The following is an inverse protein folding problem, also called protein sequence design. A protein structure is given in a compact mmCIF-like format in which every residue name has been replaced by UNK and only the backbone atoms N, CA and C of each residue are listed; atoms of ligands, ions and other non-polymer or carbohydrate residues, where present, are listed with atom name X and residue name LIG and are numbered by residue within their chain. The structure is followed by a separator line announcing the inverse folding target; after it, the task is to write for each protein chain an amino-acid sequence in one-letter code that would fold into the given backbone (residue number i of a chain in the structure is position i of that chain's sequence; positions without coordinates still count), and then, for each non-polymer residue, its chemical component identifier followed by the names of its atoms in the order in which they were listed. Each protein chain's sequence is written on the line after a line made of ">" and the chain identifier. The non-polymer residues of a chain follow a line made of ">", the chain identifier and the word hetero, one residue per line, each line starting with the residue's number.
data_IF_494063782121
#
_entry.id   IF_494063782121
#
_cell.length_a   1.000
_cell.length_b   1.000
_cell.length_c   1.000
_cell.angle_alpha   90.00
_cell.angle_beta   90.00
_cell.angle_gamma   90.00
#
_symmetry.space_group_name_H-M   'P 1'
#
loop_
_entity.id
_entity.type
_entity.pdbx_description
1 polymer ?
#
# COMPACT_ATOMS: atom_id res chain seq x y z
N UNK A 1 13.11 6.74 -2.96
CA UNK A 1 12.51 6.51 -1.58
C UNK A 1 12.59 5.41 -1.07
N UNK A 2 11.97 4.46 -1.81
CA UNK A 2 11.55 3.23 -1.46
C UNK A 2 12.72 1.96 -1.02
N UNK A 3 13.64 2.13 -2.19
CA UNK A 3 14.53 1.17 -1.82
C UNK A 3 14.87 0.78 -0.68
N UNK A 4 15.18 1.05 0.83
CA UNK A 4 15.08 1.26 1.41
C UNK A 4 14.04 -0.05 2.33
N UNK A 5 12.97 0.15 1.68
CA UNK A 5 12.30 -1.66 1.84
C UNK A 5 12.27 -2.30 1.30
N UNK A 6 12.97 -2.65 0.73
CA UNK A 6 12.97 -3.67 -0.59
C UNK A 6 11.92 -5.04 -0.50
N UNK A 7 10.91 -5.03 -1.28
CA UNK A 7 10.66 -6.66 -0.59
C UNK A 7 9.18 -6.66 0.30
N UNK A 8 9.23 -5.09 1.51
CA UNK A 8 8.35 -5.05 2.60
C UNK A 8 7.41 -4.16 2.15
N UNK A 9 7.54 -3.60 1.00
CA UNK A 9 6.90 -1.68 0.42
C UNK A 9 6.72 -2.40 -1.84
N UNK A 10 5.66 -2.16 -2.04
CA UNK A 10 5.42 -2.28 -3.18
C UNK A 10 4.74 -1.07 -3.41
N UNK A 11 4.78 -0.42 -4.74
CA UNK A 11 3.21 0.19 -5.45
C UNK A 11 3.05 0.07 -5.65
N UNK A 12 1.62 0.09 -5.29
CA UNK A 12 0.06 -0.64 -5.42
C UNK A 12 -0.52 0.46 -6.89
N UNK A 13 -0.28 1.38 -6.59
CA UNK A 13 -0.77 2.36 -7.87
C UNK A 13 -0.12 3.79 -8.19
N UNK A 14 0.29 3.88 -9.21
CA UNK A 14 0.44 5.61 -9.60
C UNK A 14 -0.48 6.06 -10.49
N UNK A 15 -0.96 7.34 -9.37
CA UNK A 15 -2.38 8.30 -9.71
C UNK A 15 -1.54 9.32 -10.71
N UNK A 16 -0.49 9.36 -10.82
CA UNK A 16 -0.12 10.41 -11.62
C UNK A 16 1.46 11.01 -11.27
N UNK A 17 2.20 11.84 -12.03
CA UNK A 17 3.74 11.90 -11.83
C UNK A 17 4.14 12.71 -10.46
N UNK A 18 3.31 12.93 -9.60
CA UNK A 18 3.64 13.42 -8.21
C UNK A 18 2.92 12.63 -6.88
N UNK A 19 2.26 11.48 -7.65
CA UNK A 19 1.19 10.43 -6.92
C UNK A 19 1.17 9.34 -7.04
N UNK A 20 1.13 8.58 -5.98
CA UNK A 20 1.59 7.19 -5.82
C UNK A 20 0.91 6.70 -4.45
N UNK A 21 0.21 5.19 -5.18
CA UNK A 21 0.05 4.77 -3.44
C UNK A 21 0.90 3.32 -3.31
N UNK A 22 1.29 3.22 -2.29
CA UNK A 22 2.02 1.65 -1.74
C UNK A 22 1.02 1.13 -0.72
N UNK A 23 1.51 -0.33 -0.95
CA UNK A 23 1.07 -1.19 0.01
C UNK A 23 2.23 -2.02 0.58
N UNK A 24 2.08 -2.42 1.47
CA UNK A 24 3.51 -2.86 2.73
C UNK A 24 3.08 -3.52 3.61
N UNK A 25 3.98 -4.16 4.54
CA UNK A 25 4.22 -4.40 5.77
C UNK A 25 3.36 -3.30 6.61
N UNK A 26 2.71 -3.24 7.97
CA UNK A 26 2.56 -2.70 8.72
C UNK A 26 2.96 -1.76 9.48
N UNK A 27 4.43 -2.14 9.85
CA UNK A 27 5.34 -1.79 10.57
C UNK A 27 6.57 -0.55 9.41
N UNK A 28 6.45 -1.07 8.25
CA UNK A 28 7.60 -0.79 6.99
C UNK A 28 6.41 0.12 6.39
N UNK A 29 5.18 0.64 6.20
CA UNK A 29 4.17 1.70 6.18
C UNK A 29 4.40 2.48 7.16
N UNK A 30 4.53 2.38 8.62
CA UNK A 30 4.83 3.47 9.19
C UNK A 30 6.13 4.11 9.45
N UNK A 31 6.73 3.17 8.82
CA UNK A 31 8.05 4.34 9.12
C UNK A 31 8.22 4.60 7.98
N UNK A 32 7.59 4.56 6.44
CA UNK A 32 7.47 5.18 5.84
C UNK A 32 7.02 6.54 6.07
N UNK A 33 5.65 6.66 6.43
CA UNK A 33 5.36 7.57 7.13
C UNK A 33 6.16 8.23 7.95
N UNK A 34 6.79 8.35 8.75
CA UNK A 34 7.63 8.69 9.70
C UNK A 34 8.39 9.73 8.75
N UNK A 35 9.18 8.96 8.01
CA UNK A 35 10.37 9.42 6.67
C UNK A 35 9.70 10.53 6.23
N UNK A 36 8.42 10.18 5.60
CA UNK A 36 7.96 11.38 4.96
C UNK A 36 7.46 12.92 5.34
N UNK A 37 7.58 12.25 6.62
CA UNK A 37 6.62 13.46 7.64
C UNK A 37 8.84 14.56 7.84
N UNK A 38 9.11 13.66 8.23
CA UNK A 38 10.59 14.06 8.11
C UNK A 38 11.35 15.18 6.97
N UNK A 39 10.85 14.17 5.29
CA UNK A 39 11.88 14.71 4.54
C UNK A 39 10.57 15.89 3.62
N UNK A 40 9.62 16.39 4.17
CA UNK A 40 8.51 17.16 4.25
C UNK A 40 7.50 16.50 2.92
N UNK A 41 7.36 15.02 2.81
CA UNK A 41 6.62 15.29 1.63
C UNK A 41 5.40 14.66 2.69
N UNK A 42 4.63 14.56 1.43
CA UNK A 42 3.36 14.93 2.03
C UNK A 42 2.69 13.49 1.27
N UNK A 43 2.21 12.46 3.32
CA UNK A 43 1.70 11.20 3.08
C UNK A 43 1.08 10.51 4.01
N UNK A 44 -0.37 10.09 3.55
CA UNK A 44 -1.62 10.17 4.68
C UNK A 44 -1.62 8.63 4.28
N UNK A 45 -1.82 7.48 5.54
CA UNK A 45 -1.89 6.41 5.79
C UNK A 45 -3.56 6.47 4.97
N UNK A 46 -3.82 5.59 4.10
CA UNK A 46 -5.48 4.94 3.48
C UNK A 46 -5.79 3.93 4.50
N UNK A 47 -7.14 4.31 5.67
CA UNK A 47 -7.24 3.56 6.61
C UNK A 47 -8.35 2.69 5.73
N UNK A 48 -7.47 1.44 5.72
CA UNK A 48 -7.62 0.07 4.93
C UNK A 48 -8.27 -1.34 5.81
N UNK A 49 -9.44 -1.17 6.59
CA UNK A 49 -9.80 -2.22 6.99
C UNK A 49 -9.68 -3.57 6.39
N UNK A 50 -8.83 -4.27 5.29
CA UNK A 50 -8.77 -5.14 5.04
C UNK A 50 -7.49 -5.67 4.98
N UNK A 51 -6.41 -6.68 5.54
CA UNK A 51 -5.16 -7.35 4.88
C UNK A 51 -5.86 -7.98 3.77
N UNK A 52 -5.88 -7.17 2.42
CA UNK A 52 -6.04 -7.69 1.24
C UNK A 52 -5.00 -8.41 0.47
N UNK A 53 -3.64 -8.96 1.42
CA UNK A 53 -2.67 -9.94 1.08
C UNK A 53 -2.26 -10.79 2.15
N UNK A 54 -3.38 -10.59 2.65
CA UNK A 54 -3.14 -12.01 3.69
C UNK A 54 -3.33 -13.06 2.95
N UNK A 55 -3.00 -14.55 3.05
CA UNK A 55 -3.64 -15.55 1.93
C UNK A 55 -4.90 -15.98 2.81
N UNK A 56 -5.17 -15.38 3.47
CA UNK A 56 -6.55 -15.77 3.75
C UNK A 56 -7.68 -15.05 2.51
N UNK A 57 -7.48 -14.59 2.20
CA UNK A 57 -8.65 -13.68 1.26
C UNK A 57 -8.65 -14.08 -0.41
N UNK A 58 -7.68 -15.30 -0.74
CA UNK A 58 -7.77 -15.83 -2.39
C UNK A 58 -9.13 -16.83 -2.12
N UNK A 59 -9.99 -16.11 -1.97
CA UNK A 59 -11.72 -17.13 -1.76
C UNK A 59 -12.69 -16.43 -1.94
N UNK A 60 -12.76 -15.07 -2.48
CA UNK A 60 -13.37 -14.50 -3.15
C UNK A 60 -13.23 -13.30 -3.93
N UNK A 61 -13.24 -14.13 -5.31
CA UNK A 61 -12.79 -13.89 -6.63
C UNK A 61 -13.86 -14.50 -7.76
N UNK A 62 -15.20 -15.61 -7.40
CA UNK A 62 -15.71 -15.69 -8.72
C UNK A 62 -17.17 -15.24 -7.97
N UNK A 63 -17.79 -14.87 -8.31
CA UNK A 63 -19.28 -14.34 -8.87
C UNK A 63 -19.13 -12.70 -9.02
N UNK A 64 -18.76 -12.54 -10.13
CA UNK A 64 -20.09 -11.25 -11.36
C UNK A 64 -19.46 -11.60 -12.65
N UNK A 65 -20.24 -12.62 -13.63
CA UNK A 65 -20.77 -12.07 -14.73
C UNK A 65 -21.51 -13.51 -15.47
N UNK A 66 -22.67 -13.74 -14.93
CA UNK A 66 -23.41 -13.67 -15.92
C UNK A 66 -25.04 -13.71 -15.80
N UNK A 67 -25.90 -13.67 -16.64
CA UNK A 67 -26.99 -12.79 -16.67
C UNK A 67 -28.10 -13.42 -15.74
#
# INVERSE_FOLDING_TARGET
>A
LLARWDGKITVAAVNGPASAVVSGDTTAITELLITCEHENIDARAIPVDYPSHSPYMEHIRHQFLDE
#
